data_IF_139905544966
#
_entry.id   IF_139905544966
#
_cell.length_a   1.000
_cell.length_b   1.000
_cell.length_c   1.000
_cell.angle_alpha   90.00
_cell.angle_beta   90.00
_cell.angle_gamma   90.00
#
_symmetry.space_group_name_H-M   'P 1'
#
loop_
_entity.id
_entity.type
_entity.pdbx_description
1 polymer ?
#
# COMPACT_ATOMS: atom_id res chain seq x y z
N UNK A 1 18.49 -11.62 12.91
CA UNK A 1 18.69 -10.42 13.40
C UNK A 1 18.47 -9.47 12.08
N UNK A 2 19.42 -9.65 11.21
CA UNK A 2 19.61 -8.57 9.77
C UNK A 2 18.35 -9.12 8.94
N UNK A 3 18.09 -10.55 8.62
CA UNK A 3 17.23 -11.18 7.77
C UNK A 3 15.68 -10.47 8.18
N UNK A 4 15.53 -11.03 9.37
CA UNK A 4 13.95 -10.22 9.86
C UNK A 4 14.05 -8.85 10.12
N UNK A 5 15.17 -7.87 9.81
CA UNK A 5 14.80 -6.48 9.57
C UNK A 5 14.74 -6.38 8.42
N UNK A 6 15.26 -6.95 7.57
CA UNK A 6 15.10 -6.74 6.35
C UNK A 6 13.58 -7.18 6.01
N UNK A 7 12.72 -8.19 6.47
CA UNK A 7 11.47 -8.45 6.00
C UNK A 7 10.75 -7.67 6.37
N UNK A 8 11.07 -7.22 7.43
CA UNK A 8 10.29 -5.95 8.47
C UNK A 8 9.83 -4.56 7.43
N UNK A 9 11.06 -4.18 6.67
CA UNK A 9 10.88 -3.17 5.82
C UNK A 9 10.48 -3.29 4.74
N UNK A 10 10.82 -4.50 4.12
CA UNK A 10 9.94 -4.97 2.92
C UNK A 10 8.50 -4.83 3.12
N UNK A 11 7.79 -5.44 4.47
CA UNK A 11 6.43 -5.23 4.39
C UNK A 11 5.99 -3.70 4.62
N UNK A 12 6.95 -2.93 4.23
CA UNK A 12 6.44 -1.59 4.96
C UNK A 12 6.33 -0.74 2.83
N UNK A 13 6.75 -1.72 2.33
CA UNK A 13 7.38 -0.92 0.64
C UNK A 13 5.71 -1.21 0.09
N UNK A 14 5.45 0.01 -0.66
CA UNK A 14 4.27 -0.16 -1.87
C UNK A 14 4.87 -1.37 -3.26
N UNK A 15 3.90 -1.88 -2.72
CA UNK A 15 3.70 -3.08 -3.70
C UNK A 15 3.41 -3.16 -5.55
N UNK A 16 3.54 -1.57 -5.39
CA UNK A 16 3.50 -1.36 -6.91
C UNK A 16 4.37 -0.60 -7.74
N UNK A 17 5.16 0.09 -7.08
CA UNK A 17 6.35 0.98 -7.36
C UNK A 17 7.54 -0.44 -6.64
N UNK A 18 7.39 -0.54 -5.58
CA UNK A 18 8.58 -1.36 -4.59
C UNK A 18 9.70 -0.43 -4.41
N UNK A 19 9.70 1.08 -4.43
CA UNK A 19 10.46 1.87 -3.72
C UNK A 19 9.56 2.77 -2.99
N UNK A 20 8.51 3.70 -2.68
CA UNK A 20 8.53 4.57 -1.81
C UNK A 20 7.26 3.01 -0.85
N UNK A 21 7.35 4.41 0.55
CA UNK A 21 7.23 3.65 1.64
C UNK A 21 4.93 3.01 1.26
N UNK A 22 4.45 2.34 1.76
CA UNK A 22 3.25 2.37 1.70
C UNK A 22 2.26 3.40 2.75
N UNK A 23 1.59 4.09 2.43
CA UNK A 23 0.65 5.25 3.42
C UNK A 23 -0.85 5.23 2.32
N UNK A 24 -1.24 4.78 2.02
CA UNK A 24 -2.44 4.37 1.52
C UNK A 24 -3.76 3.40 1.72
N UNK A 25 -4.85 3.81 2.18
CA UNK A 25 -5.65 1.85 2.13
C UNK A 25 -6.70 2.77 1.09
N UNK A 26 -7.15 1.38 0.63
CA UNK A 26 -8.21 1.43 -0.45
C UNK A 26 -9.69 0.91 0.68
N UNK A 27 -10.54 1.81 -0.16
CA UNK A 27 -12.33 1.78 0.51
C UNK A 27 -12.91 1.33 -0.60
N UNK A 28 -13.64 0.23 -0.28
CA UNK A 28 -14.30 -0.35 0.87
C UNK A 28 -13.10 -1.80 1.55
N UNK A 29 -12.25 -1.98 0.90
CA UNK A 29 -11.62 -3.23 0.88
C UNK A 29 -10.33 -3.25 1.95
N UNK A 30 -10.34 -2.33 2.42
CA UNK A 30 -9.27 -2.03 3.35
C UNK A 30 -7.93 -2.09 2.81
N UNK A 31 -7.45 -2.72 1.99
CA UNK A 31 -5.84 -3.26 1.87
C UNK A 31 -5.02 -1.83 1.46
N UNK A 32 -4.04 -2.18 2.21
CA UNK A 32 -2.90 -1.26 2.51
C UNK A 32 -1.91 -1.86 1.78
N UNK A 33 -1.22 -1.53 0.33
CA UNK A 33 -0.76 -2.11 -0.23
C UNK A 33 0.17 -1.28 -1.57
N UNK A 34 -0.44 0.14 -1.31
CA UNK A 34 0.14 1.20 -2.35
C UNK A 34 0.39 2.56 -1.25
N UNK A 35 1.55 3.29 -2.05
CA UNK A 35 1.78 4.33 -1.68
C UNK A 35 1.31 5.62 -1.88
N UNK A 36 1.19 6.68 -1.61
CA UNK A 36 0.24 8.10 -2.44
C UNK A 36 0.48 8.20 -3.77
N UNK A 37 1.60 8.02 -4.18
CA UNK A 37 2.23 8.67 -5.97
C UNK A 37 1.12 7.34 -6.41
N UNK A 38 1.39 5.89 -6.35
CA UNK A 38 0.96 5.21 -6.94
C UNK A 38 -0.80 5.00 -6.95
N UNK A 39 -1.39 5.34 -5.65
CA UNK A 39 -2.80 5.24 -5.68
C UNK A 39 -3.66 5.76 -6.53
N UNK A 40 -3.60 7.02 -7.37
CA UNK A 40 -4.45 7.47 -8.00
C UNK A 40 -4.27 7.23 -9.51
N UNK A 41 -3.45 6.57 -9.48
CA UNK A 41 -3.62 5.63 -11.15
C UNK A 41 -4.16 4.36 -11.08
N UNK A 42 -5.00 3.90 -9.99
CA UNK A 42 -5.73 2.42 -9.29
C UNK A 42 -7.42 2.95 -9.87
N UNK A 43 -7.90 1.47 -10.58
CA UNK A 43 -8.98 1.78 -10.39
C UNK A 43 -9.50 0.63 -9.41
N UNK A 44 -8.99 -0.24 -9.09
CA UNK A 44 -9.41 -1.43 -8.40
C UNK A 44 -8.06 -2.21 -7.23
N UNK A 45 -9.19 -2.01 -6.77
CA UNK A 45 -7.30 -2.53 -5.60
C UNK A 45 -6.48 -4.27 -6.39
N UNK A 46 -5.09 -4.33 -6.55
CA UNK A 46 -4.58 -5.14 -6.64
C UNK A 46 -4.28 -5.95 -6.04
N UNK A 47 -4.94 -6.13 -5.31
CA UNK A 47 -4.89 -7.30 -4.56
C UNK A 47 -6.47 -8.04 -4.20
N UNK A 48 -7.24 -7.28 -4.14
CA UNK A 48 -8.45 -8.24 -4.17
C UNK A 48 -9.63 -7.90 -5.34
N UNK A 49 -8.77 -7.01 -5.99
CA UNK A 49 -9.79 -6.77 -7.86
C UNK A 49 -11.00 -6.01 -6.99
N UNK A 50 -11.66 -5.15 -6.11
CA UNK A 50 -12.88 -4.26 -5.56
C UNK A 50 -12.05 -3.07 -6.22
N UNK A 51 -13.79 -2.66 -6.52
CA UNK A 51 -13.42 -0.92 -6.90
C UNK A 51 -13.15 0.00 -5.79
N UNK A 52 -12.46 0.71 -6.40
CA UNK A 52 -11.85 1.70 -4.75
C UNK A 52 -12.86 2.90 -5.33
N UNK A 53 -13.54 3.18 -4.56
CA UNK A 53 -14.68 4.13 -3.98
C UNK A 53 -13.98 5.47 -2.83
N UNK A 54 -12.89 4.87 -2.60
CA UNK A 54 -12.27 5.88 -1.83
C UNK A 54 -10.79 5.92 -1.40
N UNK A 55 -9.91 6.74 -1.06
CA UNK A 55 -8.51 5.90 -0.80
C UNK A 55 -8.49 6.87 0.64
N UNK A 56 -8.03 6.51 1.57
CA UNK A 56 -7.63 7.38 3.25
C UNK A 56 -6.09 7.32 3.12
N UNK A 57 -5.30 8.27 3.51
CA UNK A 57 -3.97 8.56 3.51
C UNK A 57 -3.52 8.21 4.96
N UNK A 58 -2.60 7.15 5.43
CA UNK A 58 -2.06 7.16 6.73
C UNK A 58 -0.64 7.24 6.88
N UNK A 59 -1.08 7.26 8.21
CA UNK A 59 1.13 7.59 8.74
C UNK A 59 1.14 6.55 9.91
N UNK A 60 2.37 5.86 9.17
CA UNK A 60 2.67 5.02 10.69
C UNK A 60 3.65 5.59 11.71
N UNK A 61 3.51 5.25 13.03
CA UNK A 61 3.85 6.00 13.92
C UNK A 61 5.08 4.65 14.73
#
# INVERSE_FOLDING_TARGET
>A
LESENRMLKELRICKICMDNEMGVVFLPCGHFISCTSCAPALQDCPYCRTPIKGTVKTYMS
#
